data_IF_422460467853
#
_entry.id   IF_422460467853
#
_cell.length_a   1.000
_cell.length_b   1.000
_cell.length_c   1.000
_cell.angle_alpha   90.00
_cell.angle_beta   90.00
_cell.angle_gamma   90.00
#
_symmetry.space_group_name_H-M   'P 1'
#
loop_
_entity.id
_entity.type
_entity.pdbx_description
1 polymer ?
#
# COMPACT_ATOMS: atom_id res chain seq x y z
N UNK A 1 -43.73 39.50 -5.49
CA UNK A 1 -42.93 40.44 -5.16
C UNK A 1 -41.57 39.03 -4.72
N UNK A 2 -40.91 38.59 -5.53
CA UNK A 2 -39.80 37.44 -5.00
C UNK A 2 -38.67 37.90 -4.86
N UNK A 3 -38.57 38.31 -3.29
CA UNK A 3 -37.08 39.13 -2.06
C UNK A 3 -36.34 37.76 -2.64
N UNK A 4 -35.26 38.24 -3.97
CA UNK A 4 -34.03 37.84 -3.34
C UNK A 4 -33.46 38.15 -2.30
N UNK A 5 -32.78 37.15 -1.42
CA UNK A 5 -32.10 37.74 -0.38
C UNK A 5 -30.84 38.51 -0.65
N UNK A 6 -30.94 39.50 0.12
CA UNK A 6 -29.85 40.75 0.05
C UNK A 6 -28.83 40.23 1.08
N UNK A 7 -27.49 39.67 0.66
CA UNK A 7 -26.69 39.37 1.52
C UNK A 7 -25.75 40.24 1.73
N UNK A 8 -25.70 41.18 2.42
CA UNK A 8 -24.45 42.38 3.02
C UNK A 8 -23.09 41.70 3.13
N UNK A 9 -22.22 42.63 2.42
CA UNK A 9 -20.91 41.69 2.51
C UNK A 9 -20.28 41.52 3.96
N UNK A 10 -20.79 42.05 4.78
CA UNK A 10 -20.60 41.60 6.95
C UNK A 10 -21.31 40.22 6.89
N UNK A 11 -22.08 39.93 6.31
CA UNK A 11 -22.39 38.01 6.64
C UNK A 11 -21.63 37.38 5.93
N UNK A 12 -20.68 37.79 5.36
CA UNK A 12 -19.86 36.35 4.85
C UNK A 12 -18.32 36.59 5.62
N UNK A 13 -18.50 35.63 6.42
CA UNK A 13 -17.29 34.95 7.25
C UNK A 13 -16.40 34.02 6.61
N UNK A 14 -15.50 35.13 5.91
CA UNK A 14 -14.44 33.92 4.85
C UNK A 14 -13.37 33.09 5.98
N UNK A 15 -12.83 32.32 5.90
CA UNK A 15 -12.01 31.55 6.28
C UNK A 15 -10.52 32.00 6.55
N UNK A 16 -10.20 32.18 7.65
CA UNK A 16 -8.80 32.86 7.24
C UNK A 16 -7.65 32.48 6.93
N UNK A 17 -7.84 30.76 6.56
CA UNK A 17 -6.87 29.86 6.02
C UNK A 17 -7.23 29.63 4.07
N UNK A 18 -8.86 29.96 4.30
CA UNK A 18 -8.71 29.92 2.62
C UNK A 18 -8.04 30.03 1.58
N UNK A 19 -7.57 31.21 2.03
CA UNK A 19 -6.98 31.84 0.61
C UNK A 19 -5.33 30.98 0.16
N UNK A 20 -5.07 30.67 1.57
CA UNK A 20 -3.78 29.74 1.46
C UNK A 20 -4.17 27.80 0.65
N UNK A 21 -4.89 27.67 1.48
CA UNK A 21 -5.66 26.28 0.97
C UNK A 21 -5.44 26.49 -0.48
N UNK A 22 -6.24 27.55 -1.27
CA UNK A 22 -6.30 27.71 -2.82
C UNK A 22 -5.49 28.01 -3.54
N UNK A 23 -4.16 28.18 -2.94
CA UNK A 23 -2.99 28.98 -3.32
C UNK A 23 -2.40 27.83 -3.67
N UNK A 24 -2.19 27.31 -2.29
CA UNK A 24 -1.63 25.57 -2.91
C UNK A 24 -2.11 24.79 -3.67
N UNK A 25 -3.33 24.68 -3.57
CA UNK A 25 -3.90 23.88 -4.48
C UNK A 25 -3.78 24.30 -6.03
N UNK A 26 -3.84 25.47 -6.08
CA UNK A 26 -3.70 26.01 -7.35
C UNK A 26 -1.62 25.92 -7.82
N UNK A 27 -0.97 25.61 -7.04
CA UNK A 27 0.28 25.49 -7.21
C UNK A 27 0.76 24.12 -7.53
N UNK A 28 -0.15 23.14 -7.15
CA UNK A 28 -0.17 21.43 -7.07
C UNK A 28 -0.94 21.24 -8.55
N UNK A 29 -2.36 22.02 -9.51
CA UNK A 29 -2.99 21.82 -10.53
C UNK A 29 -1.22 22.37 -11.67
N UNK A 30 -0.65 23.32 -11.05
CA UNK A 30 -0.01 23.87 -12.30
C UNK A 30 1.00 23.09 -12.10
N UNK A 31 1.86 22.36 -11.52
CA UNK A 31 2.46 21.32 -11.61
C UNK A 31 2.21 20.11 -11.82
N UNK A 32 1.32 19.53 -11.76
CA UNK A 32 0.90 17.98 -12.63
C UNK A 32 0.00 18.33 -13.81
N UNK A 33 -0.65 19.05 -13.94
CA UNK A 33 -1.00 19.40 -15.69
C UNK A 33 -1.89 18.01 -15.53
N UNK A 34 -3.00 18.45 -14.52
CA UNK A 34 -3.67 17.17 -14.55
C UNK A 34 -4.98 16.98 -15.50
N UNK A 35 -4.88 15.88 -16.49
CA UNK A 35 -5.92 16.05 -17.58
C UNK A 35 -7.57 16.31 -17.38
N UNK A 36 -8.09 15.46 -16.00
CA UNK A 36 -8.83 15.56 -14.77
C UNK A 36 -9.23 16.27 -14.53
N UNK A 37 -9.30 17.68 -14.18
CA UNK A 37 -9.49 18.60 -13.18
C UNK A 37 -10.21 18.49 -11.77
N UNK A 38 -11.67 17.83 -11.99
CA UNK A 38 -12.10 17.48 -11.34
C UNK A 38 -11.81 15.87 -10.44
N UNK A 39 -11.57 15.37 -10.84
CA UNK A 39 -10.83 13.93 -10.53
C UNK A 39 -10.12 14.23 -9.43
N UNK A 40 -9.39 15.23 -10.33
CA UNK A 40 -7.82 15.44 -9.49
C UNK A 40 -7.84 16.71 -8.56
N UNK A 41 -8.81 17.22 -8.26
CA UNK A 41 -9.78 17.96 -7.01
C UNK A 41 -10.20 16.90 -5.75
N UNK A 42 -10.96 16.60 -6.38
CA UNK A 42 -11.36 15.64 -5.18
C UNK A 42 -10.42 14.86 -4.40
N UNK A 43 -9.51 13.90 -5.44
CA UNK A 43 -8.13 13.86 -4.74
C UNK A 43 -7.65 14.21 -3.72
N UNK A 44 -7.16 15.45 -4.53
CA UNK A 44 -6.38 16.22 -3.67
C UNK A 44 -6.86 17.04 -2.35
N UNK A 45 -8.01 17.38 -2.11
CA UNK A 45 -8.83 17.95 -1.08
C UNK A 45 -9.27 16.40 -0.15
N UNK A 46 -9.33 15.18 -0.76
CA UNK A 46 -9.47 14.47 0.31
C UNK A 46 -7.96 13.54 1.03
N UNK A 47 -6.76 14.09 0.08
CA UNK A 47 -5.83 13.88 1.01
C UNK A 47 -5.63 15.04 1.96
N UNK A 48 -5.90 16.41 1.73
CA UNK A 48 -5.88 17.19 2.54
C UNK A 48 -6.49 17.23 3.45
N UNK A 49 -7.48 16.61 3.72
CA UNK A 49 -8.63 16.11 4.58
C UNK A 49 -8.27 15.16 5.63
N UNK A 50 -7.36 13.97 5.18
CA UNK A 50 -7.15 13.43 5.60
C UNK A 50 -6.07 13.65 6.68
N UNK A 51 -4.54 14.21 6.07
CA UNK A 51 -3.68 14.80 6.63
C UNK A 51 -4.55 15.67 8.10
N UNK A 52 -5.26 16.97 7.55
CA UNK A 52 -5.79 17.76 8.50
C UNK A 52 -6.73 17.10 9.72
N UNK A 53 -7.54 16.02 9.68
CA UNK A 53 -8.17 15.28 10.35
C UNK A 53 -7.51 14.23 11.56
N UNK A 54 -6.10 14.80 11.19
CA UNK A 54 -5.64 13.56 12.36
C UNK A 54 -5.80 12.29 11.85
N UNK A 55 -5.80 11.78 10.81
CA UNK A 55 -5.87 10.51 10.11
C UNK A 55 -4.32 10.27 10.61
N UNK A 56 -4.27 9.48 12.04
CA UNK A 56 -3.22 9.08 12.65
C UNK A 56 -1.63 9.40 11.54
N UNK A 57 -0.79 10.06 11.93
CA UNK A 57 0.63 9.62 11.82
C UNK A 57 1.88 8.23 11.99
N UNK A 58 0.37 7.50 11.32
CA UNK A 58 0.61 6.26 11.39
C UNK A 58 2.23 6.09 10.47
N UNK A 59 3.26 6.34 11.31
CA UNK A 59 4.38 5.63 10.06
C UNK A 59 3.80 4.64 9.63
N UNK A 60 4.56 4.34 8.61
CA UNK A 60 4.66 3.42 8.11
C UNK A 60 5.03 2.18 8.65
N UNK A 61 4.57 1.23 8.75
CA UNK A 61 5.28 -0.21 9.79
C UNK A 61 6.53 -0.36 9.32
N UNK A 62 7.70 -0.03 10.16
CA UNK A 62 8.79 -1.19 10.34
C UNK A 62 8.76 -2.07 9.80
N UNK A 63 9.57 -3.14 8.58
CA UNK A 63 10.01 -4.51 8.52
C UNK A 63 9.84 -5.42 9.33
N UNK A 64 10.90 -4.75 10.26
CA UNK A 64 11.10 -5.63 11.44
C UNK A 64 9.41 -5.58 12.39
N UNK A 65 8.83 -4.86 12.55
CA UNK A 65 7.49 -4.85 12.93
C UNK A 65 6.57 -5.63 11.92
N UNK A 66 6.49 -6.02 10.71
CA UNK A 66 5.84 -7.02 9.78
C UNK A 66 6.23 -8.41 10.06
N UNK A 67 7.46 -8.31 10.12
CA UNK A 67 8.25 -9.67 10.15
C UNK A 67 7.50 -9.99 12.03
N UNK A 68 7.10 -9.94 13.02
CA UNK A 68 7.08 -9.98 14.15
C UNK A 68 5.59 -10.19 14.11
N UNK A 69 4.93 -9.45 13.46
CA UNK A 69 2.81 -9.99 12.93
C UNK A 69 2.84 -11.47 12.44
N UNK A 70 4.15 -11.38 10.88
CA UNK A 70 4.00 -12.90 10.05
C UNK A 70 4.60 -13.73 11.43
N UNK A 71 6.05 -13.84 11.96
CA UNK A 71 6.23 -15.11 12.76
C UNK A 71 5.94 -15.29 14.23
N UNK A 72 4.34 -14.36 14.40
CA UNK A 72 4.04 -14.46 15.35
C UNK A 72 2.27 -15.20 15.39
N UNK A 73 2.06 -14.50 13.89
CA UNK A 73 0.55 -15.32 13.48
C UNK A 73 0.85 -16.79 12.80
N UNK A 74 1.92 -17.32 13.28
CA UNK A 74 2.30 -18.68 12.94
C UNK A 74 2.91 -19.01 11.03
N UNK A 75 3.43 -18.13 10.73
CA UNK A 75 3.99 -18.57 9.15
C UNK A 75 3.66 -18.89 8.45
N UNK A 76 3.21 -18.60 6.80
CA UNK A 76 2.60 -19.57 6.19
C UNK A 76 1.66 -19.59 5.78
N UNK A 77 0.48 -18.68 5.99
CA UNK A 77 -0.69 -18.64 5.22
C UNK A 77 -1.98 -18.67 6.00
N UNK A 78 -1.43 -18.46 7.19
CA UNK A 78 -2.58 -18.65 8.46
C UNK A 78 -3.63 -17.67 8.17
N UNK A 79 -5.08 -18.27 8.30
CA UNK A 79 -6.39 -17.33 7.97
C UNK A 79 -6.35 -16.88 9.87
N UNK A 80 -6.76 -15.75 9.95
CA UNK A 80 -6.96 -15.17 11.37
C UNK A 80 -8.23 -14.34 10.93
N UNK A 81 -8.87 -14.07 12.82
CA UNK A 81 -10.13 -13.17 12.63
C UNK A 81 -8.92 -11.41 12.35
N UNK A 82 -10.40 -10.52 11.78
CA UNK A 82 -9.48 -9.26 12.53
C UNK A 82 -9.00 -9.09 13.62
N UNK A 83 -10.15 -9.39 14.66
CA UNK A 83 -9.59 -9.10 16.23
C UNK A 83 -7.94 -9.48 16.28
N UNK A 84 -7.55 -10.70 15.72
CA UNK A 84 -6.74 -11.62 16.44
C UNK A 84 -5.23 -10.74 15.25
N UNK A 85 -5.59 -10.26 14.35
CA UNK A 85 -4.67 -9.76 13.59
C UNK A 85 -4.41 -8.15 13.99
N UNK A 86 -5.43 -7.89 14.58
CA UNK A 86 -5.35 -6.61 15.23
C UNK A 86 -5.06 -6.58 16.67
N UNK A 87 -4.26 -7.53 17.47
CA UNK A 87 -4.21 -7.80 18.48
C UNK A 87 -2.32 -8.34 18.54
N UNK A 88 -2.05 -8.92 16.97
CA UNK A 88 -0.80 -9.00 16.62
C UNK A 88 0.05 -7.26 16.26
N UNK A 89 -0.97 -7.18 15.19
CA UNK A 89 -0.26 -5.45 15.19
C UNK A 89 -0.13 -4.35 16.00
N UNK A 90 -1.01 -4.51 17.13
CA UNK A 90 -1.06 -3.65 18.75
C UNK A 90 0.43 -4.17 19.45
N UNK A 91 0.26 -5.76 19.30
CA UNK A 91 1.70 -6.05 20.32
C UNK A 91 3.13 -5.75 19.37
N UNK A 92 2.89 -5.23 18.23
CA UNK A 92 4.31 -5.29 17.27
C UNK A 92 4.59 -3.58 17.54
N UNK A 93 3.04 -2.82 17.89
CA UNK A 93 3.45 -0.96 17.40
C UNK A 93 2.85 -0.95 16.70
N UNK A 94 2.18 -1.77 15.77
CA UNK A 94 1.57 -1.11 14.44
C UNK A 94 0.01 -0.38 14.74
N UNK A 95 0.07 0.80 14.24
CA UNK A 95 -1.34 1.58 14.72
C UNK A 95 -2.50 0.62 13.96
N UNK A 96 -3.64 0.91 14.40
CA UNK A 96 -5.07 0.72 14.17
C UNK A 96 -5.56 1.02 12.88
N UNK A 97 -5.50 2.64 12.77
CA UNK A 97 -5.68 2.93 11.03
C UNK A 97 -4.60 2.43 10.57
N UNK A 98 -3.47 2.05 10.29
CA UNK A 98 -2.92 1.05 9.39
C UNK A 98 -3.92 -0.35 8.88
N UNK A 99 -3.71 -1.14 10.05
CA UNK A 99 -4.71 -2.35 10.43
C UNK A 99 -6.09 -2.62 9.41
N UNK A 100 -6.94 -0.72 9.93
CA UNK A 100 -8.11 -0.69 9.02
C UNK A 100 -8.01 -0.60 7.83
N UNK A 101 -7.03 1.04 7.39
CA UNK A 101 -6.68 0.37 5.99
C UNK A 101 -6.52 -0.57 4.94
N UNK A 102 -5.79 -1.40 5.97
CA UNK A 102 -4.88 -1.94 5.11
C UNK A 102 -6.14 -3.22 4.88
N UNK A 103 -6.88 -3.54 5.94
CA UNK A 103 -8.21 -4.42 5.69
C UNK A 103 -9.37 -3.95 4.56
N UNK A 104 -9.62 -2.60 4.65
CA UNK A 104 -10.08 -1.92 3.22
C UNK A 104 -9.57 -2.09 1.96
N UNK A 105 -8.35 -1.65 1.80
CA UNK A 105 -7.82 -1.98 0.55
C UNK A 105 -7.59 -3.51 0.03
N UNK A 106 -7.25 -4.39 1.02
CA UNK A 106 -6.96 -5.72 0.63
C UNK A 106 -8.67 -6.43 0.41
N UNK A 107 -9.66 -6.00 0.94
CA UNK A 107 -10.88 -6.73 0.49
C UNK A 107 -10.91 -7.89 1.38
N UNK A 108 -10.80 -7.56 2.67
CA UNK A 108 -10.83 -8.81 3.67
C UNK A 108 -12.09 -8.77 4.39
N UNK A 109 -12.32 -9.88 4.74
CA UNK A 109 -13.42 -9.87 5.70
C UNK A 109 -12.85 -10.85 7.48
N UNK A 110 -13.95 -9.72 8.07
CA UNK A 110 -13.41 -10.23 9.62
C UNK A 110 -12.87 -11.62 10.13
N UNK A 111 -13.80 -12.09 9.68
CA UNK A 111 -14.17 -13.70 10.23
C UNK A 111 -12.75 -14.05 9.61
N UNK A 112 -12.10 -13.80 8.32
CA UNK A 112 -10.79 -14.49 7.73
C UNK A 112 -10.48 -13.47 6.84
N UNK A 113 -9.00 -13.69 7.49
CA UNK A 113 -7.70 -12.77 7.32
C UNK A 113 -6.51 -13.76 6.78
N UNK A 114 -6.43 -13.87 5.49
CA UNK A 114 -5.20 -14.12 5.34
C UNK A 114 -4.17 -13.33 5.45
N UNK A 115 -2.83 -13.86 6.35
CA UNK A 115 -1.81 -13.01 7.34
C UNK A 115 -1.10 -13.16 6.07
N UNK A 116 -0.77 -13.80 5.16
CA UNK A 116 0.47 -13.68 4.10
C UNK A 116 0.12 -12.35 3.34
N UNK A 117 -1.05 -12.34 2.53
CA UNK A 117 -1.37 -11.41 1.94
C UNK A 117 -1.63 -9.95 2.97
N UNK A 118 -1.93 -10.15 4.09
CA UNK A 118 -2.51 -8.58 4.59
C UNK A 118 -0.51 -8.40 5.43
N UNK A 119 -0.18 -8.92 5.76
CA UNK A 119 1.51 -8.39 5.69
C UNK A 119 1.87 -7.88 4.58
N UNK A 120 1.84 -8.55 3.58
CA UNK A 120 2.66 -8.49 2.43
C UNK A 120 1.64 -6.88 2.06
N UNK A 121 0.52 -6.29 1.64
CA UNK A 121 0.15 -5.24 1.72
C UNK A 121 0.57 -4.68 2.62
N UNK A 122 0.63 -4.30 3.56
CA UNK A 122 1.11 -3.66 4.72
C UNK A 122 2.71 -3.12 4.36
N UNK A 123 3.53 -4.21 3.77
CA UNK A 123 4.72 -3.94 3.38
C UNK A 123 4.83 -2.77 1.68
N UNK A 124 4.05 -3.20 1.23
CA UNK A 124 3.84 -2.98 -0.11
C UNK A 124 3.27 -1.45 -0.11
N UNK A 125 2.23 -1.47 0.44
CA UNK A 125 2.04 -0.04 0.42
C UNK A 125 3.27 0.77 1.83
N UNK A 126 4.08 0.67 2.15
CA UNK A 126 5.39 1.26 2.71
C UNK A 126 6.14 1.61 1.72
N UNK A 127 6.14 1.19 0.92
CA UNK A 127 7.35 0.88 -0.19
C UNK A 127 7.10 1.82 -1.27
N UNK A 128 7.85 2.73 -1.98
CA UNK A 128 7.90 3.56 -3.06
C UNK A 128 7.36 3.12 -5.10
N UNK A 129 8.52 1.82 -4.66
CA UNK A 129 8.57 1.09 -5.72
C UNK A 129 8.47 -0.42 -5.45
N UNK A 130 8.45 -1.49 -7.20
CA UNK A 130 8.34 -2.72 -6.80
C UNK A 130 9.73 -3.32 -6.44
N UNK A 131 10.64 -2.77 -6.80
CA UNK A 131 12.05 -2.96 -6.17
C UNK A 131 12.01 -3.67 -4.80
N UNK A 132 11.80 -2.25 -4.23
CA UNK A 132 11.97 -1.99 -2.59
C UNK A 132 11.13 -2.95 -1.57
N UNK A 133 9.76 -3.24 -2.03
CA UNK A 133 8.56 -4.57 -2.36
C UNK A 133 9.71 -5.85 -2.06
N UNK A 134 10.13 -5.76 -3.43
CA UNK A 134 10.61 -6.99 -3.38
C UNK A 134 12.01 -7.27 -2.27
N UNK A 135 12.51 -6.36 -2.03
CA UNK A 135 14.02 -6.82 -1.17
C UNK A 135 13.14 -6.97 0.12
N UNK A 136 11.81 -5.80 0.55
CA UNK A 136 11.43 -5.91 1.76
C UNK A 136 10.50 -7.60 1.65
N UNK A 137 10.05 -8.35 0.92
CA UNK A 137 9.74 -9.50 0.90
C UNK A 137 10.59 -10.68 1.49
N UNK A 138 11.72 -10.47 1.07
CA UNK A 138 12.88 -11.26 1.76
C UNK A 138 12.95 -10.81 3.22
N UNK A 139 12.87 -9.85 3.34
CA UNK A 139 13.44 -9.07 4.76
C UNK A 139 12.23 -9.39 5.65
N UNK A 140 10.92 -9.53 5.17
CA UNK A 140 10.08 -9.80 6.12
C UNK A 140 9.64 -11.45 6.14
N UNK A 141 9.47 -12.13 4.91
CA UNK A 141 8.49 -13.47 5.07
C UNK A 141 9.74 -14.51 5.04
N UNK A 142 11.02 -14.24 5.01
CA UNK A 142 12.30 -15.65 4.79
C UNK A 142 13.31 -14.69 6.17
N UNK A 143 13.63 -16.44 6.66
CA UNK A 143 14.01 -16.66 7.86
C UNK A 143 15.87 -16.70 7.14
N UNK A 144 16.18 -17.02 6.65
CA UNK A 144 17.40 -16.98 6.12
C UNK A 144 17.87 -16.26 4.86
N UNK A 145 17.00 -15.22 4.43
CA UNK A 145 17.45 -14.39 3.22
C UNK A 145 16.80 -15.15 1.87
N UNK A 146 16.00 -16.27 1.95
CA UNK A 146 15.18 -17.36 0.73
C UNK A 146 14.13 -17.61 1.50
N UNK A 147 13.29 -17.34 -0.14
CA UNK A 147 12.03 -17.79 -0.05
C UNK A 147 11.30 -19.23 -0.97
N UNK A 148 10.40 -20.04 -0.98
CA UNK A 148 10.25 -20.73 -2.12
C UNK A 148 9.95 -19.92 -2.84
N UNK A 149 10.05 -20.34 -4.28
CA UNK A 149 9.55 -19.18 -5.72
C UNK A 149 8.26 -19.06 -5.71
N UNK A 150 7.44 -20.40 -5.08
CA UNK A 150 5.99 -20.18 -5.18
C UNK A 150 5.40 -18.96 -4.17
N UNK A 151 5.80 -18.88 -2.98
CA UNK A 151 5.18 -18.47 -2.12
C UNK A 151 5.63 -17.06 -2.70
N UNK A 152 6.68 -16.89 -3.10
CA UNK A 152 7.36 -15.44 -3.74
C UNK A 152 6.09 -15.16 -4.36
N UNK A 153 6.20 -15.90 -5.64
CA UNK A 153 4.87 -15.36 -6.81
C UNK A 153 3.46 -15.35 -6.30
N UNK A 154 3.02 -15.70 -5.16
CA UNK A 154 1.73 -15.76 -4.59
C UNK A 154 1.73 -14.64 -3.85
N UNK A 155 2.85 -13.91 -3.34
CA UNK A 155 3.24 -12.49 -2.57
C UNK A 155 3.16 -11.63 -3.74
N UNK A 156 3.66 -11.35 -5.15
CA UNK A 156 3.54 -10.77 -5.91
C UNK A 156 2.45 -10.65 -6.64
N UNK A 157 1.67 -11.77 -6.51
CA UNK A 157 0.71 -11.56 -7.13
C UNK A 157 -0.97 -10.94 -6.78
N UNK A 158 -0.43 -10.75 -5.16
CA UNK A 158 -1.64 -9.79 -4.75
C UNK A 158 -1.41 -8.19 -5.07
N UNK A 159 0.09 -7.50 -5.63
CA UNK A 159 -0.27 -6.37 -6.83
C UNK A 159 -1.14 -5.76 -7.31
N UNK A 160 -1.39 -7.21 -8.51
CA UNK A 160 -2.45 -7.38 -9.15
C UNK A 160 -3.99 -7.73 -9.13
N UNK A 161 -4.67 -7.07 -9.66
CA UNK A 161 -4.71 -5.92 -10.51
C UNK A 161 -4.78 -4.51 -10.09
N UNK A 162 -5.12 -4.32 -8.64
CA UNK A 162 -5.77 -3.04 -8.57
C UNK A 162 -4.62 -1.89 -7.88
N UNK A 163 -2.88 -2.66 -7.38
CA UNK A 163 -1.96 -2.05 -6.85
C UNK A 163 -0.67 -1.69 -8.31
N UNK A 164 -1.00 -2.49 -8.93
CA UNK A 164 0.34 -2.28 -10.06
C UNK A 164 -0.62 -3.47 -11.32
N UNK A 165 -0.74 -2.69 -12.54
CA UNK A 165 -1.58 -3.31 -13.40
C UNK A 165 -0.97 -4.11 -14.39
N UNK A 166 0.61 -4.33 -14.36
CA UNK A 166 1.77 -4.81 -14.53
C UNK A 166 1.75 -6.18 -14.60
N UNK A 167 1.52 -6.85 -13.04
CA UNK A 167 1.74 -7.85 -12.68
C UNK A 167 0.28 -8.77 -13.15
N UNK A 168 0.94 -9.22 -14.11
CA UNK A 168 -0.15 -9.78 -15.04
C UNK A 168 -0.23 -11.58 -14.54
N UNK A 169 -1.04 -12.45 -15.19
CA UNK A 169 -0.71 -13.74 -14.76
C UNK A 169 0.46 -14.14 -16.30
N UNK A 170 0.27 -13.75 -16.98
CA UNK A 170 1.29 -13.71 -17.82
C UNK A 170 2.48 -13.27 -17.70
N UNK A 171 3.02 -12.05 -16.83
CA UNK A 171 4.69 -11.69 -16.08
C UNK A 171 4.16 -12.65 -15.34
N UNK A 172 3.96 -13.64 -14.32
CA UNK A 172 4.33 -13.97 -13.10
C UNK A 172 4.45 -15.49 -13.74
N UNK A 173 3.92 -15.78 -15.06
CA UNK A 173 4.37 -17.23 -15.43
C UNK A 173 5.63 -17.31 -16.05
N UNK A 174 5.99 -15.86 -17.21
CA UNK A 174 6.73 -15.91 -17.28
C UNK A 174 8.47 -15.92 -16.49
N UNK A 175 7.93 -14.99 -15.30
CA UNK A 175 8.83 -14.72 -14.11
C UNK A 175 8.99 -16.11 -13.04
N UNK A 176 8.00 -17.17 -13.28
CA UNK A 176 7.77 -18.48 -12.95
C UNK A 176 8.75 -19.51 -13.41
N UNK A 177 8.93 -19.27 -15.09
CA UNK A 177 9.57 -19.91 -15.96
C UNK A 177 11.33 -19.83 -15.49
N UNK A 178 11.87 -18.86 -15.13
CA UNK A 178 13.37 -18.08 -15.18
C UNK A 178 14.05 -18.35 -13.68
N UNK A 179 12.82 -18.79 -12.59
CA UNK A 179 12.88 -19.03 -11.42
C UNK A 179 13.13 -20.28 -11.18
N UNK A 180 14.31 -21.06 -10.19
CA UNK A 180 14.56 -22.61 -10.15
C UNK A 180 13.34 -23.67 -9.44
N UNK A 181 12.93 -24.33 -10.89
CA UNK A 181 11.99 -25.49 -10.95
C UNK A 181 11.76 -26.20 -9.55
N UNK A 182 10.74 -26.48 -9.38
CA UNK A 182 9.99 -28.00 -8.24
C UNK A 182 10.10 -27.12 -7.14
N UNK A 183 9.85 -25.89 -6.75
CA UNK A 183 9.81 -25.35 -5.33
C UNK A 183 11.28 -25.09 -4.57
N UNK A 184 12.23 -24.78 -5.47
CA UNK A 184 13.53 -24.26 -4.97
C UNK A 184 13.02 -23.03 -3.81
N UNK A 185 14.50 -22.92 -2.82
CA UNK A 185 14.26 -21.46 -2.59
C UNK A 185 15.25 -20.19 -3.41
N UNK A 186 14.21 -19.75 -3.64
CA UNK A 186 15.19 -18.17 -3.88
C UNK A 186 15.59 -17.30 -3.36
N UNK A 187 16.68 -16.52 -3.94
CA UNK A 187 17.08 -15.29 -3.16
C UNK A 187 16.61 -13.75 -3.90
N UNK A 188 16.87 -12.82 -3.15
CA UNK A 188 16.62 -11.73 -4.01
C UNK A 188 18.01 -11.06 -4.90
N UNK A 189 18.68 -12.11 -4.94
CA UNK A 189 20.14 -11.94 -6.33
C UNK A 189 19.88 -12.32 -7.24
N UNK A 190 19.31 -14.11 -7.01
CA UNK A 190 18.17 -14.69 -8.37
C UNK A 190 17.27 -13.91 -8.81
N UNK A 191 16.32 -13.50 -7.92
CA UNK A 191 15.10 -12.31 -8.48
C UNK A 191 15.82 -11.62 -9.13
N UNK A 192 16.87 -10.47 -9.50
CA UNK A 192 17.89 -9.44 -10.01
C UNK A 192 18.11 -9.89 -11.31
N UNK A 193 18.17 -11.19 -11.49
CA UNK A 193 19.03 -12.19 -12.71
C UNK A 193 17.73 -12.26 -13.77
N UNK A 194 16.31 -12.60 -13.02
CA UNK A 194 15.41 -12.96 -13.95
C UNK A 194 15.00 -11.52 -15.36
N UNK A 195 15.41 -11.77 -16.62
CA UNK A 195 15.14 -11.26 -17.52
C UNK A 195 14.12 -10.44 -17.45
N UNK A 196 12.73 -11.22 -17.21
CA UNK A 196 11.53 -10.62 -17.02
C UNK A 196 10.85 -9.71 -15.99
N UNK A 197 12.12 -9.90 -14.63
CA UNK A 197 11.71 -9.07 -13.77
C UNK A 197 12.99 -7.21 -14.08
N UNK A 198 13.87 -7.67 -14.78
CA UNK A 198 14.68 -6.62 -14.59
C UNK A 198 13.99 -5.37 -14.80
N UNK A 199 13.49 -4.91 -15.88
CA UNK A 199 13.14 -3.76 -16.26
C UNK A 199 12.08 -2.87 -15.22
N UNK A 200 11.38 -4.19 -14.19
CA UNK A 200 10.52 -3.57 -13.08
C UNK A 200 11.51 -3.54 -11.57
N UNK A 201 12.48 -4.18 -11.56
CA UNK A 201 13.32 -3.85 -10.55
C UNK A 201 14.20 -2.87 -11.01
N UNK A 202 13.98 -1.66 -11.92
CA UNK A 202 15.04 -0.63 -12.32
C UNK A 202 16.48 -1.48 -13.10
N UNK A 203 16.48 -2.33 -12.98
CA UNK A 203 17.63 -3.03 -13.74
C UNK A 203 17.81 -2.90 -14.83
N UNK A 204 19.20 -2.00 -15.55
CA UNK A 204 19.00 -2.01 -16.86
C UNK A 204 20.21 -3.44 -17.59
#
# INVERSE_FOLDING_TARGET
>A
MDVEPIFCAEQIVIPHNLADILKAYTKEVIRRQPTDLIAFSAKYFTNLANVASGVSNSSAPAKEQLRQVYTRGGSGGATLTESQVTGLCQQAGIADAVVAKVMEVGAFTPAAVDLSKFVFLCLAMSCEDFNRVCMGVFDVFSDNGSLPAQDLLTLIAHLGPDMDPEVTPAFLDAVAAELPAGGGAVTYMELCEAPSLKPKLGLS
#
